data_IF_375646971180
#
_entry.id   IF_375646971180
#
_cell.length_a   1.000
_cell.length_b   1.000
_cell.length_c   1.000
_cell.angle_alpha   90.00
_cell.angle_beta   90.00
_cell.angle_gamma   90.00
#
_symmetry.space_group_name_H-M   'P 1'
#
loop_
_entity.id
_entity.type
_entity.pdbx_description
1 polymer ?
#
# COMPACT_ATOMS: atom_id res chain seq x y z
N UNK A 1 37.95 3.97 14.52
CA UNK A 1 38.05 2.57 13.44
C UNK A 1 37.06 1.72 13.49
N UNK A 2 36.55 1.84 11.50
CA UNK A 2 36.12 0.58 10.97
C UNK A 2 36.07 -1.19 11.57
N UNK A 3 34.97 -1.52 11.67
CA UNK A 3 34.87 -3.07 10.85
C UNK A 3 33.20 -3.33 11.35
N UNK A 4 32.44 -4.15 10.02
CA UNK A 4 32.73 -3.96 8.77
C UNK A 4 33.58 -5.45 8.73
N UNK A 5 33.49 -6.35 9.64
CA UNK A 5 33.53 -8.39 9.56
C UNK A 5 32.70 -8.08 10.44
N UNK A 6 31.20 -8.89 9.91
CA UNK A 6 30.41 -9.81 10.52
C UNK A 6 29.39 -10.62 9.57
N UNK A 7 30.18 -10.58 8.14
CA UNK A 7 29.10 -11.45 7.42
C UNK A 7 30.27 -12.65 6.88
N UNK A 8 30.18 -13.42 7.11
CA UNK A 8 31.22 -14.69 6.75
C UNK A 8 30.64 -15.87 7.56
N UNK A 9 29.34 -16.88 8.19
CA UNK A 9 28.77 -18.45 7.80
C UNK A 9 27.74 -18.63 8.35
N UNK A 10 27.05 -18.77 7.35
CA UNK A 10 25.48 -19.32 7.24
C UNK A 10 25.04 -19.50 5.84
N UNK A 11 26.10 -20.17 5.15
CA UNK A 11 25.82 -20.53 3.72
C UNK A 11 26.17 -21.85 3.16
N UNK A 12 25.34 -23.03 3.08
CA UNK A 12 24.70 -23.75 2.71
C UNK A 12 23.64 -24.82 3.37
N UNK A 13 22.61 -25.24 2.38
CA UNK A 13 22.80 -25.45 1.03
C UNK A 13 21.06 -25.80 0.53
N UNK A 14 19.99 -25.17 -0.25
CA UNK A 14 19.07 -25.54 -0.15
C UNK A 14 18.59 -25.54 -1.90
N UNK A 15 18.91 -26.37 -2.32
CA UNK A 15 18.66 -26.15 -3.90
C UNK A 15 17.17 -26.10 -4.39
N UNK A 16 16.76 -25.52 -5.50
CA UNK A 16 15.47 -25.30 -5.89
C UNK A 16 13.99 -25.23 -5.44
N UNK A 17 13.44 -24.13 -6.29
CA UNK A 17 12.34 -23.84 -6.81
C UNK A 17 12.27 -22.68 -7.61
N UNK A 18 12.07 -22.75 -9.08
CA UNK A 18 11.41 -21.86 -9.81
C UNK A 18 10.35 -21.14 -9.95
N UNK A 19 9.66 -20.91 -9.07
CA UNK A 19 8.51 -19.79 -8.93
C UNK A 19 8.45 -18.37 -9.25
N UNK A 20 8.10 -18.42 -10.12
CA UNK A 20 8.05 -16.86 -11.07
C UNK A 20 6.62 -16.48 -10.45
N UNK A 21 6.57 -15.58 -9.31
CA UNK A 21 5.72 -14.97 -9.22
C UNK A 21 4.89 -13.44 -9.45
N UNK A 22 4.54 -13.52 -10.42
CA UNK A 22 4.07 -12.57 -10.78
C UNK A 22 3.13 -11.48 -9.89
N UNK A 23 3.46 -9.99 -9.88
CA UNK A 23 2.90 -9.53 -9.10
C UNK A 23 1.84 -9.25 -9.43
N UNK A 24 0.26 -9.74 -8.97
CA UNK A 24 -0.77 -9.04 -9.48
C UNK A 24 -1.46 -7.80 -8.50
N UNK A 25 -0.54 -6.80 -9.05
CA UNK A 25 -0.52 -5.37 -8.97
C UNK A 25 -2.07 -4.82 -9.03
N UNK A 26 -3.43 -4.92 -8.46
CA UNK A 26 -4.80 -4.41 -8.91
C UNK A 26 -4.37 -2.91 -9.01
N UNK A 27 -3.92 -2.63 -10.18
CA UNK A 27 -3.93 -1.04 -10.35
C UNK A 27 -5.34 -0.49 -10.78
N UNK A 28 -6.05 0.22 -9.82
CA UNK A 28 -7.15 0.70 -9.76
C UNK A 28 -7.34 0.99 -11.59
N UNK A 29 -8.21 0.47 -11.78
CA UNK A 29 -8.67 0.80 -13.27
C UNK A 29 -8.88 2.55 -13.27
N UNK A 30 -7.85 3.33 -13.96
CA UNK A 30 -7.65 4.63 -14.52
C UNK A 30 -8.97 4.62 -15.44
N UNK A 31 -10.05 5.23 -14.61
CA UNK A 31 -11.04 5.97 -15.07
C UNK A 31 -10.65 6.35 -16.45
N UNK A 32 -10.47 6.08 -17.59
CA UNK A 32 -9.95 6.22 -18.69
C UNK A 32 -11.23 7.52 -18.66
N UNK A 33 -10.95 9.06 -18.70
CA UNK A 33 -10.96 10.63 -19.13
C UNK A 33 -11.41 10.53 -20.15
N UNK A 34 -12.15 9.52 -21.47
CA UNK A 34 -12.73 9.74 -22.40
C UNK A 34 -13.14 11.11 -22.12
N UNK A 35 -12.19 12.01 -22.31
CA UNK A 35 -12.20 13.70 -22.51
C UNK A 35 -13.07 13.28 -24.01
N UNK A 36 -14.41 13.52 -24.09
CA UNK A 36 -15.36 13.89 -24.81
C UNK A 36 -14.78 15.07 -25.69
N UNK A 37 -13.77 14.67 -26.38
CA UNK A 37 -13.28 15.37 -27.65
C UNK A 37 -14.20 15.58 -28.76
N UNK A 38 -15.41 16.52 -28.75
CA UNK A 38 -16.11 16.63 -29.73
C UNK A 38 -15.68 16.68 -30.81
N UNK A 39 -15.76 15.32 -31.80
CA UNK A 39 -15.34 14.92 -32.74
C UNK A 39 -15.66 16.06 -33.58
N UNK A 40 -14.16 17.10 -33.67
CA UNK A 40 -14.26 18.03 -34.56
C UNK A 40 -14.95 17.26 -36.09
N UNK A 41 -16.06 18.00 -36.30
CA UNK A 41 -16.97 17.83 -37.57
C UNK A 41 -16.23 18.55 -38.58
N UNK A 42 -15.53 17.70 -39.12
CA UNK A 42 -14.74 18.24 -40.38
C UNK A 42 -15.96 18.34 -41.60
N UNK A 43 -15.96 19.52 -42.28
CA UNK A 43 -17.50 19.83 -43.27
C UNK A 43 -17.95 21.19 -43.03
N UNK A 44 -17.17 21.86 -42.54
CA UNK A 44 -18.12 23.42 -42.61
C UNK A 44 -18.18 23.65 -44.30
N UNK A 45 -19.46 22.66 -44.52
CA UNK A 45 -20.29 22.69 -45.78
C UNK A 45 -20.39 24.26 -46.07
N UNK A 46 -19.52 25.14 -46.49
CA UNK A 46 -19.92 26.37 -47.27
C UNK A 46 -20.36 26.03 -48.19
N UNK A 47 -21.51 25.89 -48.91
CA UNK A 47 -22.45 25.68 -49.83
C UNK A 47 -22.18 26.85 -51.01
N UNK A 48 -21.62 26.36 -52.04
CA UNK A 48 -21.03 27.37 -53.37
C UNK A 48 -22.76 28.28 -53.08
N UNK A 49 -22.55 29.45 -53.11
CA UNK A 49 -24.04 30.52 -53.67
C UNK A 49 -23.29 30.81 -54.51
N UNK A 50 -24.25 30.43 -55.90
CA UNK A 50 -23.66 30.80 -56.75
C UNK A 50 -25.29 31.96 -57.24
N UNK A 51 -24.73 33.31 -57.09
CA UNK A 51 -26.00 34.54 -57.42
C UNK A 51 -25.51 35.08 -58.60
N UNK A 52 -25.69 34.89 -59.07
CA UNK A 52 -26.48 35.68 -60.72
C UNK A 52 -27.30 35.20 -61.47
N UNK A 53 -28.10 35.56 -62.09
CA UNK A 53 -28.70 35.23 -63.57
C UNK A 53 -27.89 35.85 -64.53
N UNK A 54 -27.16 35.80 -65.65
CA UNK A 54 -26.04 36.35 -66.41
C UNK A 54 -27.82 37.56 -67.18
N UNK A 55 -28.72 37.28 -66.69
CA UNK A 55 -29.54 38.24 -67.69
C UNK A 55 -29.60 39.82 -67.25
N UNK A 56 -28.89 40.26 -66.05
CA UNK A 56 -28.75 41.61 -65.20
C UNK A 56 -27.73 42.10 -66.00
N UNK A 57 -26.61 41.47 -66.21
CA UNK A 57 -25.20 41.97 -67.21
C UNK A 57 -25.37 42.45 -68.63
N UNK A 58 -26.21 43.36 -68.93
CA UNK A 58 -26.39 44.40 -70.09
C UNK A 58 -26.23 45.48 -69.87
N UNK A 59 -25.14 45.92 -70.54
CA UNK A 59 -23.98 46.93 -70.66
C UNK A 59 -25.62 47.97 -71.45
N UNK A 60 -26.14 48.95 -70.90
CA UNK A 60 -27.17 49.94 -71.71
C UNK A 60 -26.29 51.08 -72.24
N UNK A 61 -25.51 50.59 -72.85
CA UNK A 61 -24.71 51.23 -74.05
C UNK A 61 -25.76 52.30 -75.40
N UNK A 62 -26.10 53.29 -75.81
CA UNK A 62 -27.00 53.76 -76.89
C UNK A 62 -25.76 53.76 -77.96
N UNK A 63 -25.26 52.38 -78.52
CA UNK A 63 -24.95 52.62 -79.92
C UNK A 63 -24.66 53.42 -81.08
N UNK A 64 -25.83 53.65 -81.28
CA UNK A 64 -26.58 54.66 -82.46
C UNK A 64 -26.50 56.40 -82.33
N UNK A 65 -26.55 56.60 -80.54
CA UNK A 65 -26.18 57.52 -80.34
C UNK A 65 -24.94 58.28 -80.40
N UNK A 66 -24.07 57.15 -80.19
CA UNK A 66 -22.47 57.56 -80.31
C UNK A 66 -21.85 57.16 -81.47
N UNK A 67 -22.79 56.65 -82.39
CA UNK A 67 -22.08 56.03 -84.15
C UNK A 67 -22.66 57.84 -84.56
N UNK A 68 -23.54 58.44 -84.17
CA UNK A 68 -23.76 59.05 -84.57
C UNK A 68 -23.16 60.79 -84.19
N UNK A 69 -22.57 60.58 -83.03
CA UNK A 69 -21.78 61.81 -82.28
C UNK A 69 -20.67 61.63 -83.34
N UNK A 70 -20.02 60.52 -83.35
CA UNK A 70 -18.49 60.24 -84.19
C UNK A 70 -18.89 60.53 -85.57
N UNK A 71 -20.04 60.22 -86.37
CA UNK A 71 -20.47 60.62 -87.74
C UNK A 71 -20.09 62.48 -88.01
N UNK A 72 -21.00 63.33 -86.40
CA UNK A 72 -21.15 64.37 -86.91
C UNK A 72 -19.54 65.45 -86.29
N UNK A 73 -18.88 64.29 -85.82
CA UNK A 73 -16.96 64.87 -85.64
C UNK A 73 -16.23 64.58 -87.02
N UNK A 74 -17.02 64.29 -88.18
CA UNK A 74 -15.81 64.06 -89.62
C UNK A 74 -15.63 62.55 -89.78
N UNK A 75 -15.69 61.52 -88.41
CA UNK A 75 -15.74 60.21 -89.32
C UNK A 75 -16.74 59.93 -90.16
N UNK A 76 -16.31 58.67 -90.94
CA UNK A 76 -17.01 57.77 -92.05
C UNK A 76 -18.05 57.13 -91.15
N UNK A 77 -18.99 56.68 -91.83
CA UNK A 77 -19.85 55.67 -90.96
C UNK A 77 -19.35 54.48 -90.35
N UNK A 78 -18.54 54.02 -91.43
CA UNK A 78 -18.18 52.63 -91.14
C UNK A 78 -16.97 53.14 -90.22
N UNK A 79 -16.26 53.69 -89.92
CA UNK A 79 -15.15 53.91 -89.09
C UNK A 79 -16.02 54.05 -87.63
N UNK A 80 -16.85 54.74 -87.03
CA UNK A 80 -17.53 55.32 -86.44
C UNK A 80 -18.59 53.98 -86.04
N UNK A 81 -18.76 52.90 -86.97
CA UNK A 81 -19.52 51.71 -86.44
C UNK A 81 -18.35 50.56 -85.80
N UNK A 82 -16.95 50.73 -86.43
CA UNK A 82 -16.01 50.19 -85.73
C UNK A 82 -15.61 50.00 -84.48
N UNK A 83 -15.13 51.69 -84.44
CA UNK A 83 -14.98 52.07 -82.99
C UNK A 83 -15.86 51.66 -81.83
N UNK A 84 -17.34 51.81 -82.46
CA UNK A 84 -18.61 51.45 -81.00
C UNK A 84 -18.00 50.54 -81.03
N UNK A 85 -18.51 49.16 -81.68
CA UNK A 85 -18.38 47.69 -81.51
C UNK A 85 -17.00 47.25 -81.44
N UNK A 86 -15.61 47.94 -81.31
CA UNK A 86 -14.44 47.84 -80.70
C UNK A 86 -14.85 47.89 -79.11
N UNK A 87 -15.05 49.29 -79.00
CA UNK A 87 -15.85 49.64 -77.42
C UNK A 87 -16.69 49.13 -76.72
N UNK A 88 -17.41 48.83 -77.17
CA UNK A 88 -18.55 47.56 -76.86
C UNK A 88 -17.92 46.49 -76.36
N UNK A 89 -17.26 45.70 -77.22
CA UNK A 89 -16.64 44.66 -76.98
C UNK A 89 -16.00 44.25 -75.56
N UNK A 90 -14.69 45.59 -75.63
CA UNK A 90 -13.80 46.16 -74.41
C UNK A 90 -14.69 45.95 -73.36
N UNK A 91 -15.74 46.80 -73.36
CA UNK A 91 -16.49 47.01 -72.63
C UNK A 91 -17.64 45.80 -71.59
N UNK A 92 -17.99 45.00 -72.20
CA UNK A 92 -18.45 43.88 -72.21
C UNK A 92 -17.39 42.82 -71.41
N UNK A 93 -16.02 42.68 -72.30
CA UNK A 93 -15.31 41.81 -71.92
C UNK A 93 -14.52 42.13 -70.14
N UNK A 94 -14.56 43.56 -70.26
CA UNK A 94 -14.18 44.65 -69.07
C UNK A 94 -15.13 44.15 -67.61
N UNK A 95 -16.67 44.32 -68.26
CA UNK A 95 -17.86 44.24 -67.02
C UNK A 95 -17.66 42.46 -66.84
N UNK A 96 -17.86 41.55 -67.54
CA UNK A 96 -17.60 40.40 -67.34
C UNK A 96 -16.54 39.67 -66.35
N UNK A 97 -15.31 40.31 -66.50
CA UNK A 97 -14.35 39.95 -65.52
C UNK A 97 -14.58 40.74 -64.30
N UNK A 98 -15.14 41.83 -63.72
CA UNK A 98 -15.47 42.44 -63.26
C UNK A 98 -16.56 41.75 -62.19
N UNK A 99 -17.80 41.36 -62.84
CA UNK A 99 -18.87 40.51 -62.12
C UNK A 99 -18.22 39.20 -61.85
N UNK A 100 -17.63 38.86 -62.24
CA UNK A 100 -16.36 37.22 -61.92
C UNK A 100 -15.85 37.64 -61.27
N UNK A 101 -15.41 38.60 -60.61
CA UNK A 101 -14.32 38.84 -59.56
C UNK A 101 -14.93 39.20 -58.35
N UNK A 102 -15.81 40.38 -58.52
CA UNK A 102 -16.73 41.29 -57.78
C UNK A 102 -17.79 40.15 -56.82
N UNK A 103 -17.55 40.51 -55.56
CA UNK A 103 -18.87 39.58 -54.81
C UNK A 103 -19.71 40.64 -54.88
N UNK A 104 -21.44 39.80 -55.18
CA UNK A 104 -22.73 40.61 -55.26
C UNK A 104 -23.24 40.82 -54.00
N UNK A 105 -23.94 41.71 -53.48
CA UNK A 105 -24.79 42.16 -51.98
C UNK A 105 -25.61 40.95 -51.87
N UNK A 106 -26.13 40.14 -52.72
CA UNK A 106 -26.48 39.02 -52.33
C UNK A 106 -25.61 38.06 -51.64
N UNK A 107 -24.20 37.82 -52.36
CA UNK A 107 -23.18 36.75 -51.69
C UNK A 107 -22.97 36.89 -50.61
N UNK A 108 -22.67 38.58 -50.25
CA UNK A 108 -21.97 38.42 -48.93
C UNK A 108 -22.87 38.44 -48.33
N UNK A 109 -24.15 38.82 -47.94
CA UNK A 109 -25.28 38.66 -47.22
C UNK A 109 -25.54 37.51 -46.96
N UNK A 110 -25.84 36.57 -47.78
CA UNK A 110 -25.70 35.07 -47.61
C UNK A 110 -24.69 34.66 -46.63
N UNK A 111 -23.63 35.11 -46.83
CA UNK A 111 -22.20 34.73 -46.26
C UNK A 111 -22.50 35.23 -44.84
N UNK A 112 -22.94 36.48 -44.74
CA UNK A 112 -22.64 36.92 -43.19
C UNK A 112 -23.68 36.27 -42.59
N UNK A 113 -25.29 35.56 -42.98
CA UNK A 113 -25.97 34.77 -42.21
C UNK A 113 -25.02 33.95 -41.95
N UNK A 114 -24.64 32.99 -42.44
CA UNK A 114 -23.74 31.43 -42.56
C UNK A 114 -22.68 31.96 -41.08
N UNK A 115 -22.60 32.98 -41.46
CA UNK A 115 -21.09 33.40 -40.43
C UNK A 115 -21.82 33.38 -38.31
N UNK A 116 -22.87 33.98 -38.83
CA UNK A 116 -24.12 34.61 -37.80
C UNK A 116 -24.44 33.07 -37.29
N UNK A 117 -24.80 32.13 -38.13
CA UNK A 117 -25.57 30.89 -37.55
C UNK A 117 -24.37 30.31 -37.15
N UNK A 118 -22.69 30.86 -37.74
CA UNK A 118 -22.46 29.59 -36.55
C UNK A 118 -21.88 30.25 -35.17
N UNK A 119 -21.27 31.73 -35.49
CA UNK A 119 -21.20 32.15 -33.88
C UNK A 119 -22.25 31.95 -33.09
N UNK A 120 -23.75 32.06 -33.10
CA UNK A 120 -24.79 31.32 -32.07
C UNK A 120 -24.53 29.76 -32.16
N UNK A 121 -23.96 28.95 -32.72
CA UNK A 121 -23.68 27.81 -32.55
C UNK A 121 -22.78 27.84 -31.01
N UNK A 122 -22.06 28.12 -32.01
CA UNK A 122 -20.37 28.27 -30.91
C UNK A 122 -20.88 29.18 -29.38
N UNK A 123 -21.86 30.23 -29.07
CA UNK A 123 -22.72 30.31 -28.48
C UNK A 123 -23.33 29.89 -27.63
N UNK A 124 -24.05 29.12 -28.00
CA UNK A 124 -25.00 27.00 -27.56
C UNK A 124 -23.96 26.89 -26.96
N UNK A 125 -23.08 26.40 -27.67
CA UNK A 125 -22.16 25.20 -27.41
C UNK A 125 -21.07 25.61 -25.68
N UNK A 126 -21.03 27.15 -25.63
CA UNK A 126 -20.29 27.64 -24.80
C UNK A 126 -21.34 27.97 -23.79
N UNK A 127 -22.33 28.23 -23.73
CA UNK A 127 -23.97 27.89 -22.40
C UNK A 127 -23.93 26.54 -21.77
N UNK A 128 -24.17 25.64 -22.91
CA UNK A 128 -24.13 23.80 -22.38
C UNK A 128 -22.87 24.19 -21.75
N UNK A 129 -21.70 24.45 -22.36
CA UNK A 129 -20.34 23.72 -21.39
C UNK A 129 -20.17 24.41 -19.90
N UNK A 130 -20.44 25.74 -20.12
CA UNK A 130 -20.66 26.37 -19.09
C UNK A 130 -21.34 25.76 -17.68
N UNK A 131 -22.40 25.81 -17.90
CA UNK A 131 -24.23 25.46 -17.59
C UNK A 131 -24.09 24.11 -16.78
N UNK A 132 -23.34 23.04 -17.91
CA UNK A 132 -23.79 21.79 -17.79
C UNK A 132 -22.86 21.23 -17.28
N UNK A 133 -21.74 21.34 -17.88
CA UNK A 133 -20.37 20.42 -17.62
C UNK A 133 -19.25 21.05 -16.75
N UNK A 134 -19.18 21.85 -16.93
CA UNK A 134 -18.47 22.73 -15.64
C UNK A 134 -19.69 22.63 -14.50
N UNK A 135 -20.78 22.69 -14.10
CA UNK A 135 -21.65 22.75 -12.76
C UNK A 135 -21.51 20.78 -12.68
N UNK A 136 -21.34 20.00 -13.08
CA UNK A 136 -21.09 18.66 -13.02
C UNK A 136 -20.18 18.59 -12.46
N UNK A 137 -19.01 19.16 -12.93
CA UNK A 137 -17.69 18.52 -12.46
C UNK A 137 -17.28 19.15 -11.32
N UNK A 138 -18.02 20.53 -11.00
CA UNK A 138 -18.07 20.75 -9.34
C UNK A 138 -19.03 19.89 -8.05
N UNK A 139 -20.08 19.76 -9.12
CA UNK A 139 -20.71 18.60 -7.93
C UNK A 139 -19.93 17.51 -7.45
N UNK A 140 -19.29 17.12 -8.93
CA UNK A 140 -18.77 15.68 -8.86
C UNK A 140 -17.42 15.95 -8.01
N UNK A 141 -16.84 17.09 -7.88
CA UNK A 141 -15.67 17.26 -7.09
C UNK A 141 -15.68 17.55 -5.54
N UNK A 142 -16.99 18.21 -5.49
CA UNK A 142 -17.44 18.43 -3.90
C UNK A 142 -17.72 17.04 -3.37
N UNK A 143 -18.28 16.26 -4.09
CA UNK A 143 -19.14 15.41 -3.64
C UNK A 143 -17.70 14.70 -3.31
N UNK A 144 -17.04 14.33 -3.94
CA UNK A 144 -15.57 13.17 -3.84
C UNK A 144 -14.82 13.67 -2.89
N UNK A 145 -14.71 15.27 -2.78
CA UNK A 145 -14.01 15.78 -1.54
C UNK A 145 -14.89 15.82 -0.29
N UNK A 146 -16.20 15.01 0.24
CA UNK A 146 -16.59 14.98 0.99
C UNK A 146 -16.50 13.14 1.10
N UNK A 147 -16.78 12.63 0.40
CA UNK A 147 -16.55 11.08 0.43
C UNK A 147 -15.01 10.92 1.05
N UNK A 148 -13.78 11.45 0.50
CA UNK A 148 -12.60 10.92 1.09
C UNK A 148 -12.70 11.76 2.40
N UNK A 149 -13.55 12.84 2.83
CA UNK A 149 -13.22 13.54 4.15
C UNK A 149 -14.03 12.59 5.55
N UNK A 150 -14.96 11.77 4.24
CA UNK A 150 -15.68 10.84 5.37
C UNK A 150 -14.85 9.48 5.55
N UNK A 151 -14.06 9.14 4.40
CA UNK A 151 -12.98 8.17 4.41
C UNK A 151 -11.77 7.93 5.51
N UNK A 152 -11.17 9.51 5.61
CA UNK A 152 -10.19 9.84 6.53
C UNK A 152 -10.34 9.97 8.05
N UNK A 153 -11.80 10.39 8.35
CA UNK A 153 -12.22 10.28 9.34
C UNK A 153 -12.58 8.69 10.63
N UNK A 154 -13.31 8.08 8.99
CA UNK A 154 -13.15 6.85 9.68
C UNK A 154 -12.01 5.81 9.79
N UNK A 155 -11.05 6.11 8.64
CA UNK A 155 -9.52 5.43 9.37
C UNK A 155 -9.35 5.80 10.28
N UNK A 156 -8.76 6.85 11.24
CA UNK A 156 -8.60 7.24 12.06
C UNK A 156 -9.65 7.12 13.28
N UNK A 157 -10.52 6.70 12.94
CA UNK A 157 -11.30 6.14 14.57
C UNK A 157 -11.16 4.88 14.45
N UNK A 158 -10.95 4.18 13.12
CA UNK A 158 -10.45 2.87 13.50
C UNK A 158 -9.34 2.40 13.68
N UNK A 159 -8.03 3.28 13.35
CA UNK A 159 -6.56 3.33 13.70
C UNK A 159 -6.99 3.66 15.35
N UNK A 160 -7.74 4.45 16.00
CA UNK A 160 -7.66 4.52 16.95
C UNK A 160 -7.79 3.90 18.37
N UNK A 161 -9.19 3.82 17.64
CA UNK A 161 -10.10 1.76 18.21
C UNK A 161 -8.59 1.09 18.29
N UNK A 162 -8.20 0.40 17.28
CA UNK A 162 -7.59 -0.64 17.06
C UNK A 162 -6.38 -0.07 18.00
N UNK A 163 -6.13 0.83 17.97
CA UNK A 163 -4.37 1.08 18.98
C UNK A 163 -4.95 1.03 20.69
N UNK A 164 -5.87 1.13 20.70
CA UNK A 164 -6.73 1.17 22.04
C UNK A 164 -7.13 0.17 22.48
N UNK A 165 -7.82 -0.99 21.77
CA UNK A 165 -7.74 -2.40 21.76
C UNK A 165 -6.10 -3.57 22.21
N UNK A 166 -5.55 -2.94 21.34
CA UNK A 166 -4.17 -3.80 21.41
C UNK A 166 -3.43 -3.15 22.27
N UNK A 167 -3.35 -1.72 22.89
CA UNK A 167 -2.92 -1.48 24.49
C UNK A 167 -3.51 -2.37 25.21
N UNK A 168 -5.03 -2.54 25.21
CA UNK A 168 -5.57 -3.33 26.72
C UNK A 168 -5.56 -4.71 26.61
N UNK A 169 -5.15 -5.41 25.36
CA UNK A 169 -4.42 -6.89 25.10
C UNK A 169 -3.36 -6.68 26.12
N UNK A 170 -2.55 -5.75 25.11
CA UNK A 170 -0.93 -5.99 26.05
C UNK A 170 -1.14 -5.59 27.09
N UNK A 171 -1.69 -4.85 27.91
CA UNK A 171 -1.78 -4.80 29.27
C UNK A 171 -2.53 -6.13 29.96
N UNK A 172 -3.43 -6.28 29.64
CA UNK A 172 -4.19 -7.77 30.60
C UNK A 172 -3.64 -8.88 29.91
N UNK A 173 -3.00 -9.16 28.92
CA UNK A 173 -1.63 -10.29 29.07
C UNK A 173 -0.30 -10.22 29.74
N UNK A 174 0.19 -8.81 29.86
CA UNK A 174 1.05 -8.40 30.44
C UNK A 174 1.35 -9.32 32.56
N UNK A 175 -0.61 -8.58 32.50
CA UNK A 175 -1.05 -8.79 33.85
C UNK A 175 -1.01 -10.67 34.09
N UNK A 176 -1.25 -10.84 33.51
CA UNK A 176 -1.60 -12.45 33.44
C UNK A 176 -0.18 -12.90 33.74
N UNK A 177 0.62 -12.59 32.49
CA UNK A 177 2.20 -13.02 32.59
C UNK A 177 2.76 -12.94 34.26
N UNK A 178 2.66 -11.97 34.52
CA UNK A 178 3.32 -11.39 35.89
C UNK A 178 2.50 -12.12 37.22
N UNK A 179 1.22 -12.44 37.01
CA UNK A 179 0.52 -13.09 38.14
C UNK A 179 0.82 -14.44 37.99
N UNK A 180 1.11 -15.11 36.84
CA UNK A 180 1.72 -16.53 36.86
C UNK A 180 3.43 -16.35 36.84
N UNK A 181 3.75 -15.58 36.80
CA UNK A 181 5.29 -15.51 37.36
C UNK A 181 5.79 -15.56 38.67
N UNK A 182 4.41 -14.43 39.48
CA UNK A 182 4.44 -14.44 41.04
C UNK A 182 4.09 -15.75 41.62
N UNK A 183 2.80 -16.74 40.39
CA UNK A 183 2.87 -17.64 41.49
C UNK A 183 3.20 -18.86 41.21
N UNK A 184 4.36 -18.84 40.29
CA UNK A 184 5.76 -19.91 40.12
C UNK A 184 6.86 -19.45 41.28
N UNK A 185 6.70 -18.11 41.23
CA UNK A 185 8.12 -17.90 42.49
C UNK A 185 7.44 -18.14 43.85
N UNK A 186 5.96 -18.05 44.37
CA UNK A 186 5.64 -18.56 45.01
C UNK A 186 5.77 -20.22 45.38
N UNK A 187 5.30 -20.77 44.51
CA UNK A 187 5.19 -22.48 44.49
C UNK A 187 7.00 -22.66 44.44
N UNK A 188 7.96 -22.21 43.90
CA UNK A 188 9.15 -22.48 44.20
C UNK A 188 10.01 -22.19 45.33
N UNK A 189 9.22 -21.16 46.22
CA UNK A 189 10.04 -20.39 47.23
C UNK A 189 9.12 -22.01 48.19
N UNK A 190 7.83 -22.29 48.14
CA UNK A 190 7.12 -23.18 49.17
C UNK A 190 8.26 -24.27 48.80
N UNK A 191 8.42 -24.88 47.68
CA UNK A 191 9.05 -26.30 47.30
C UNK A 191 10.59 -25.89 47.90
N UNK A 192 11.17 -24.97 48.08
CA UNK A 192 12.14 -24.72 48.46
C UNK A 192 12.10 -24.83 50.00
N UNK A 193 11.52 -24.57 50.74
CA UNK A 193 11.11 -24.15 52.33
C UNK A 193 11.23 -25.58 52.38
N UNK A 194 10.32 -26.20 51.92
CA UNK A 194 9.81 -27.76 52.03
C UNK A 194 10.69 -28.73 51.98
N UNK A 195 11.71 -28.75 50.85
CA UNK A 195 13.00 -29.10 50.87
C UNK A 195 14.08 -29.36 51.87
N UNK A 196 14.19 -27.78 51.99
CA UNK A 196 15.05 -27.57 53.21
C UNK A 196 14.53 -27.99 54.19
N UNK A 197 13.55 -27.84 54.71
CA UNK A 197 13.31 -28.60 56.37
C UNK A 197 13.35 -30.15 55.90
N UNK A 198 13.11 -30.38 54.82
CA UNK A 198 13.32 -31.70 55.03
C UNK A 198 15.04 -32.64 54.38
N UNK A 199 15.29 -31.48 54.45
CA UNK A 199 16.83 -31.71 54.70
C UNK A 199 17.77 -31.70 55.91
N UNK A 200 17.07 -30.64 56.50
CA UNK A 200 17.50 -30.38 58.19
C UNK A 200 17.05 -31.36 58.80
N UNK A 201 15.52 -31.79 58.35
CA UNK A 201 15.27 -33.29 59.06
C UNK A 201 15.72 -34.53 59.14
N UNK A 202 16.29 -34.68 57.89
CA UNK A 202 17.12 -35.90 57.48
C UNK A 202 18.26 -36.04 58.06
N UNK A 203 19.31 -34.54 58.08
CA UNK A 203 20.33 -34.48 58.90
C UNK A 203 20.77 -34.83 60.55
N UNK A 204 19.18 -34.29 60.99
CA UNK A 204 18.79 -34.41 62.60
C UNK A 204 18.98 -35.75 62.33
N UNK A 205 18.13 -36.95 62.24
CA UNK A 205 18.24 -37.82 62.09
C UNK A 205 19.29 -38.76 61.91
N UNK A 206 19.84 -38.13 60.79
CA UNK A 206 21.28 -39.13 60.73
C UNK A 206 22.50 -39.00 61.54
N UNK A 207 22.38 -37.85 62.51
CA UNK A 207 22.89 -37.27 63.24
C UNK A 207 22.62 -37.99 64.77
N UNK A 208 21.00 -38.06 65.22
CA UNK A 208 21.07 -38.76 66.01
C UNK A 208 21.17 -40.61 65.95
N UNK A 209 21.27 -41.08 64.68
CA UNK A 209 21.38 -42.32 64.60
C UNK A 209 22.90 -42.85 64.43
N UNK A 210 23.92 -41.96 64.41
CA UNK A 210 25.36 -41.79 64.35
C UNK A 210 25.44 -41.60 65.61
N UNK A 211 25.07 -40.89 66.37
CA UNK A 211 25.08 -40.85 68.04
C UNK A 211 24.72 -42.34 68.73
N UNK A 212 23.81 -42.74 68.42
CA UNK A 212 23.48 -44.07 68.83
C UNK A 212 24.63 -45.38 68.42
N UNK A 213 24.61 -45.48 67.20
CA UNK A 213 25.70 -46.62 66.68
C UNK A 213 27.09 -45.71 67.80
N UNK A 214 27.68 -44.60 67.24
CA UNK A 214 28.64 -44.52 68.60
C UNK A 214 28.48 -44.97 70.36
N UNK A 215 27.33 -44.86 70.46
CA UNK A 215 26.78 -45.27 72.10
C UNK A 215 27.24 -46.45 71.92
N UNK A 216 26.22 -47.60 71.19
CA UNK A 216 26.03 -49.20 70.98
C UNK A 216 27.63 -49.41 70.30
N UNK A 217 28.72 -48.67 69.87
CA UNK A 217 30.19 -49.50 69.66
C UNK A 217 30.79 -49.75 70.89
N UNK A 218 30.86 -48.11 71.95
CA UNK A 218 31.02 -47.99 73.57
C UNK A 218 30.81 -48.94 74.39
N UNK A 219 29.41 -49.43 74.25
CA UNK A 219 28.95 -50.23 75.38
C UNK A 219 29.12 -51.32 74.55
N UNK A 220 28.75 -51.97 73.53
CA UNK A 220 29.99 -53.39 73.18
C UNK A 220 31.29 -53.26 73.24
N UNK A 221 32.12 -52.19 73.34
CA UNK A 221 33.60 -52.48 73.53
C UNK A 221 33.44 -52.89 75.23
N UNK A 222 33.02 -52.36 76.13
CA UNK A 222 33.17 -52.30 77.47
C UNK A 222 32.70 -53.32 77.72
N UNK A 223 31.67 -54.27 77.16
CA UNK A 223 30.98 -55.40 77.51
C UNK A 223 32.23 -56.56 76.37
N UNK A 224 32.61 -56.16 75.83
CA UNK A 224 33.85 -57.00 75.23
C UNK A 224 35.21 -57.08 76.15
N UNK A 225 35.63 -55.87 76.41
CA UNK A 225 36.75 -55.88 77.81
C UNK A 225 36.03 -56.62 79.24
N UNK A 226 34.88 -56.52 79.72
CA UNK A 226 34.51 -57.26 80.67
C UNK A 226 34.71 -58.62 80.41
N UNK A 227 33.65 -59.57 79.12
CA UNK A 227 34.12 -60.89 79.00
C UNK A 227 35.34 -61.41 78.65
N UNK A 228 36.08 -60.35 78.33
CA UNK A 228 37.56 -60.83 77.98
C UNK A 228 38.29 -61.04 79.67
N UNK A 229 38.11 -60.09 80.70
CA UNK A 229 38.37 -60.16 81.93
C UNK A 229 38.07 -61.33 82.70
N UNK A 230 36.86 -61.54 82.40
CA UNK A 230 36.09 -62.66 83.06
C UNK A 230 36.43 -63.96 82.79
N UNK A 231 36.72 -64.44 81.51
CA UNK A 231 37.55 -65.24 80.75
C UNK A 231 38.97 -65.68 81.65
N UNK A 232 39.70 -64.08 81.74
CA UNK A 232 40.65 -64.83 82.03
C UNK A 232 40.65 -64.89 83.44
N UNK A 233 39.98 -64.16 84.55
CA UNK A 233 39.59 -64.68 85.62
C UNK A 233 38.67 -66.43 86.01
N UNK A 234 38.18 -66.26 85.27
CA UNK A 234 37.91 -68.37 85.25
C UNK A 234 38.95 -69.06 84.46
N UNK A 235 39.47 -68.73 84.03
CA UNK A 235 41.40 -69.60 83.34
C UNK A 235 41.87 -69.88 84.63
N UNK A 236 41.77 -68.56 85.06
CA UNK A 236 42.82 -68.72 86.93
C UNK A 236 42.34 -69.53 87.54
N UNK A 237 41.07 -69.25 87.68
CA UNK A 237 40.32 -70.25 89.15
C UNK A 237 40.70 -71.55 88.74
N UNK A 238 39.93 -71.96 87.41
CA UNK A 238 40.07 -73.45 87.10
C UNK A 238 41.86 -74.26 87.34
N UNK A 239 42.81 -73.14 86.15
CA UNK A 239 44.02 -73.37 86.35
C UNK A 239 44.40 -74.12 88.77
N UNK A 240 44.07 -72.65 89.02
CA UNK A 240 43.85 -73.09 90.36
C UNK A 240 43.19 -74.48 91.10
N UNK A 241 42.12 -74.81 91.05
CA UNK A 241 41.27 -75.57 91.59
C UNK A 241 41.98 -76.71 90.99
N UNK A 242 42.38 -77.11 89.68
CA UNK A 242 43.68 -78.04 89.06
C UNK A 242 44.62 -79.20 90.01
N UNK A 243 45.25 -77.56 90.14
CA UNK A 243 46.60 -77.31 90.86
C UNK A 243 46.17 -77.73 92.85
N UNK A 244 44.82 -77.14 92.87
CA UNK A 244 44.78 -77.71 94.28
C UNK A 244 44.38 -79.10 94.54
N UNK A 245 43.64 -79.36 92.98
CA UNK A 245 43.04 -81.13 93.34
C UNK A 245 44.13 -81.84 93.32
N UNK A 246 45.19 -81.93 92.52
CA UNK A 246 46.59 -82.11 92.25
C UNK A 246 47.83 -82.50 93.54
N UNK A 247 47.72 -80.98 93.97
CA UNK A 247 48.38 -81.29 95.69
C UNK A 247 47.26 -82.29 96.15
N UNK A 248 45.77 -81.71 96.33
CA UNK A 248 45.47 -83.22 97.31
C UNK A 248 45.22 -84.03 97.24
N UNK A 249 45.45 -84.83 95.92
CA UNK A 249 45.76 -86.12 95.35
C UNK A 249 47.14 -86.74 95.75
N UNK A 250 48.41 -85.65 95.25
CA UNK A 250 49.70 -85.81 95.82
C UNK A 250 49.79 -85.71 97.87
N UNK A 251 48.97 -85.42 98.15
CA UNK A 251 48.80 -85.59 99.72
C UNK A 251 48.37 -86.77 100.11
N UNK A 252 47.06 -87.48 99.55
CA UNK A 252 47.00 -88.97 99.72
C UNK A 252 47.49 -90.15 98.76
N UNK A 253 48.53 -89.98 97.95
CA UNK A 253 49.58 -90.85 97.89
C UNK A 253 50.93 -90.82 98.85
N UNK A 254 50.33 -90.20 99.63
CA UNK A 254 52.11 -90.38 100.69
C UNK A 254 51.85 -90.55 101.93
#
# INVERSE_FOLDING_TARGET
MNSRQAWRLLLSQGRGDRWVSSPRGHFSRALRRDFFTTTSKEGYDRRPVDITPLEQRKLTFDTHALVQDLETHGFDKTQAETIVSALTTLSNVSLDTIYKEMVTQAQQEITVQQLMAHLDSIRKDMVILEKSEFANLRAENEKMKIELDQVKQQLMHETSRIRADNKLDINLERSRVTDMFTDQEKQLMETTTEFTKKDTQTKSIISETSNKIDAEIASLKTLMESNKLETIRYLAASVFTCLAIALGFYRFWK
#
